data_IF_899613013433
#
_entry.id   IF_899613013433
#
_cell.length_a   1.000
_cell.length_b   1.000
_cell.length_c   1.000
_cell.angle_alpha   90.00
_cell.angle_beta   90.00
_cell.angle_gamma   90.00
#
_symmetry.space_group_name_H-M   'P 1'
#
loop_
_entity.id
_entity.type
_entity.pdbx_description
1 polymer ?
#
# COMPACT_ATOMS: atom_id res chain seq x y z
N UNK A 1 -16.75 -0.60 3.41
CA UNK A 1 -15.93 -1.23 3.13
C UNK A 1 -14.19 -0.40 3.23
N UNK A 2 -14.60 0.69 2.49
CA UNK A 2 -13.61 1.25 2.24
C UNK A 2 -12.88 2.43 2.84
N UNK A 3 -13.47 2.55 4.00
CA UNK A 3 -13.72 3.38 5.38
C UNK A 3 -13.06 2.72 6.27
N UNK A 4 -13.51 1.16 6.51
CA UNK A 4 -12.29 0.87 6.97
C UNK A 4 -11.07 -0.48 6.87
N UNK A 5 -11.00 -0.14 5.35
CA UNK A 5 -9.58 -0.19 5.07
C UNK A 5 -8.94 0.87 4.95
N UNK A 6 -9.25 2.23 4.96
CA UNK A 6 -8.41 3.22 5.01
C UNK A 6 -7.94 3.56 6.80
N UNK A 7 -8.94 3.26 7.37
CA UNK A 7 -8.35 2.88 8.79
C UNK A 7 -7.64 1.95 8.84
N UNK A 8 -7.62 0.90 8.89
CA UNK A 8 -6.66 0.18 8.78
C UNK A 8 -5.32 0.19 8.54
N UNK A 9 -5.34 0.85 6.84
CA UNK A 9 -4.14 1.65 6.45
C UNK A 9 -3.31 2.60 7.25
N UNK A 10 -4.42 3.31 7.88
CA UNK A 10 -3.64 4.57 8.52
C UNK A 10 -3.47 3.88 9.82
N UNK A 11 -3.99 2.87 11.05
CA UNK A 11 -3.62 2.44 11.36
C UNK A 11 -2.03 1.38 11.38
N UNK A 12 -2.28 0.84 10.13
CA UNK A 12 -0.71 0.18 9.85
C UNK A 12 0.57 0.78 9.28
N UNK A 13 0.30 2.52 8.78
CA UNK A 13 1.63 2.59 8.85
C UNK A 13 2.00 3.44 10.63
N UNK A 14 0.72 3.74 10.95
CA UNK A 14 1.09 4.56 12.49
C UNK A 14 2.14 3.42 13.75
N UNK A 15 2.17 2.08 12.85
CA UNK A 15 2.33 0.87 13.89
C UNK A 15 3.91 0.74 13.20
N UNK A 16 4.13 0.72 11.68
CA UNK A 16 5.01 0.29 11.00
C UNK A 16 5.82 1.45 11.17
N UNK A 17 5.75 3.28 11.58
CA UNK A 17 6.57 3.94 11.31
C UNK A 17 6.80 3.80 12.89
N UNK A 18 6.33 3.30 14.33
CA UNK A 18 6.90 3.28 15.38
C UNK A 18 7.64 2.07 15.36
N UNK A 19 7.33 1.10 14.40
CA UNK A 19 8.07 0.15 14.88
C UNK A 19 10.06 0.40 14.07
N UNK A 20 10.07 1.04 13.17
CA UNK A 20 10.82 1.62 12.12
C UNK A 20 11.81 2.65 13.39
N UNK A 21 11.53 3.56 13.84
CA UNK A 21 11.74 4.78 14.73
C UNK A 21 12.03 4.06 15.99
N UNK A 22 11.33 3.11 16.75
CA UNK A 22 12.42 2.10 17.81
C UNK A 22 13.54 1.57 17.47
N UNK A 23 13.62 0.88 16.14
CA UNK A 23 14.94 -0.10 15.34
C UNK A 23 16.09 1.15 14.83
N UNK A 24 15.54 2.35 14.44
CA UNK A 24 16.42 2.98 14.38
C UNK A 24 17.60 3.23 15.79
N UNK A 25 16.82 4.09 16.86
CA UNK A 25 17.08 4.30 17.55
C UNK A 25 17.66 2.93 18.46
N UNK A 26 17.36 2.06 18.76
CA UNK A 26 18.38 0.83 18.97
C UNK A 26 19.53 0.70 18.40
N UNK A 27 19.69 0.57 16.78
CA UNK A 27 20.77 0.45 16.11
C UNK A 27 21.60 1.74 16.83
N UNK A 28 21.23 3.44 16.63
CA UNK A 28 22.23 4.49 16.92
C UNK A 28 22.78 3.96 18.59
N UNK A 29 22.15 3.82 19.13
CA UNK A 29 22.56 3.40 20.93
C UNK A 29 23.40 2.09 20.98
N UNK A 30 23.24 1.29 19.86
CA UNK A 30 24.12 -0.01 19.92
C UNK A 30 25.12 -0.74 21.09
N UNK A 31 26.50 0.94 20.92
CA UNK A 31 27.85 0.42 21.80
C UNK A 31 27.40 0.26 23.22
N UNK A 32 26.30 1.77 23.70
CA UNK A 32 25.69 1.38 24.87
C UNK A 32 25.46 0.37 25.27
N UNK A 33 24.29 -0.14 24.61
CA UNK A 33 23.58 -1.62 24.58
C UNK A 33 24.30 -2.80 25.30
N UNK A 34 25.58 -2.98 24.11
CA UNK A 34 26.35 -3.91 24.29
C UNK A 34 27.05 -3.63 25.77
N UNK A 35 27.55 -2.46 26.00
CA UNK A 35 28.14 -2.20 27.16
C UNK A 35 27.52 -2.49 28.40
N UNK A 36 26.18 -2.43 28.87
CA UNK A 36 25.67 -2.41 30.13
C UNK A 36 25.05 -3.68 29.90
N UNK A 37 25.08 -4.78 28.47
CA UNK A 37 24.33 -6.22 27.98
C UNK A 37 22.62 -5.99 28.34
N UNK A 38 21.97 -5.00 27.83
CA UNK A 38 21.04 -4.35 27.64
C UNK A 38 20.05 -5.23 26.92
N UNK A 39 20.58 -6.08 25.75
CA UNK A 39 20.42 -6.88 24.67
C UNK A 39 18.44 -7.34 25.32
N UNK A 40 18.41 -8.13 25.59
CA UNK A 40 16.94 -8.55 26.19
C UNK A 40 16.06 -7.75 26.32
N UNK A 41 16.14 -6.89 27.30
CA UNK A 41 15.02 -5.20 27.63
C UNK A 41 14.84 -4.94 25.61
N UNK A 42 16.05 -4.51 25.24
CA UNK A 42 15.33 -3.78 23.83
C UNK A 42 14.77 -4.49 22.63
N UNK A 43 15.43 -6.31 22.89
CA UNK A 43 14.42 -6.90 22.19
C UNK A 43 13.03 -7.22 22.55
N UNK A 44 12.78 -7.40 23.67
CA UNK A 44 11.44 -7.28 24.46
C UNK A 44 10.53 -6.04 23.59
N UNK A 45 11.32 -4.94 23.46
CA UNK A 45 10.33 -3.96 23.43
C UNK A 45 10.04 -3.86 21.91
N UNK A 46 10.88 -4.17 20.70
CA UNK A 46 11.40 -4.27 19.43
C UNK A 46 10.08 -5.12 19.09
N UNK A 47 9.83 -6.71 20.48
CA UNK A 47 8.61 -7.55 20.01
C UNK A 47 7.64 -7.10 20.73
N UNK A 48 7.54 -6.24 21.26
CA UNK A 48 6.26 -6.10 21.61
C UNK A 48 5.81 -4.99 20.49
N UNK A 49 6.28 -3.69 19.70
CA UNK A 49 6.11 -3.29 18.46
C UNK A 49 5.69 -3.83 17.42
N UNK A 50 6.88 -5.00 17.80
CA UNK A 50 6.15 -5.75 15.69
C UNK A 50 4.84 -7.10 16.34
N UNK A 51 4.91 -7.25 17.58
CA UNK A 51 3.24 -7.89 17.50
C UNK A 51 1.77 -6.77 17.49
N UNK A 52 2.01 -5.43 18.06
CA UNK A 52 1.10 -4.85 17.94
C UNK A 52 1.12 -4.39 16.43
N UNK A 53 2.25 -4.18 15.27
CA UNK A 53 1.86 -4.33 14.00
C UNK A 53 1.45 -5.27 13.38
N UNK A 54 1.87 -6.68 13.91
CA UNK A 54 1.26 -7.63 13.47
C UNK A 54 -0.06 -7.81 13.73
N UNK A 55 -0.66 -7.97 14.85
CA UNK A 55 -2.32 -7.54 14.86
C UNK A 55 -3.16 -6.63 14.19
N UNK A 56 -2.67 -5.05 13.78
CA UNK A 56 -3.22 -4.77 12.81
C UNK A 56 -3.35 -5.25 11.14
N UNK A 57 -2.03 -5.78 10.68
CA UNK A 57 -1.77 -6.77 9.56
C UNK A 57 -2.53 -7.76 9.53
N UNK A 58 -2.67 -8.59 10.45
CA UNK A 58 -3.48 -9.66 10.48
C UNK A 58 -4.93 -9.35 10.18
N UNK A 59 -5.46 -8.79 10.93
CA UNK A 59 -7.25 -7.70 10.95
C UNK A 59 -6.98 -7.20 9.61
N UNK A 60 -6.44 -6.39 8.94
CA UNK A 60 -6.12 -5.80 7.48
C UNK A 60 -6.49 -7.17 6.28
N UNK A 61 -6.02 -8.07 6.73
CA UNK A 61 -5.25 -9.21 5.83
C UNK A 61 -6.65 -10.36 6.06
N UNK A 62 -6.96 -10.51 7.35
CA UNK A 62 -8.18 -11.44 6.90
C UNK A 62 -9.05 -10.76 6.54
N UNK A 63 -9.82 -8.95 6.50
CA UNK A 63 -11.00 -8.44 6.09
C UNK A 63 -10.71 -8.50 4.24
N UNK A 64 -9.53 -8.34 3.64
CA UNK A 64 -8.91 -8.78 2.58
C UNK A 64 -9.68 -10.09 2.04
N UNK A 65 -9.02 -10.85 2.76
CA UNK A 65 -9.18 -12.47 2.09
C UNK A 65 -10.62 -12.85 2.47
N UNK A 66 -11.06 -12.42 3.55
CA UNK A 66 -12.85 -12.56 3.58
C UNK A 66 -13.49 -12.36 2.16
N UNK A 67 -13.41 -10.80 2.12
CA UNK A 67 -14.10 -9.69 1.46
C UNK A 67 -13.57 -10.75 -0.35
N UNK A 68 -12.44 -11.06 -0.22
CA UNK A 68 -12.34 -11.60 -2.14
C UNK A 68 -12.83 -13.19 -1.98
N UNK A 69 -13.08 -13.62 -0.83
CA UNK A 69 -13.48 -15.04 -0.97
C UNK A 69 -15.19 -14.85 -1.10
N UNK A 70 -15.86 -13.54 -0.51
CA UNK A 70 -17.02 -13.53 -0.81
C UNK A 70 -17.44 -13.44 -2.01
N UNK A 71 -16.60 -12.10 -2.98
CA UNK A 71 -16.76 -12.09 -3.99
C UNK A 71 -16.32 -13.59 -5.31
N UNK A 72 -15.67 -14.28 -4.73
CA UNK A 72 -15.49 -15.58 -5.59
C UNK A 72 -16.67 -16.44 -5.45
N UNK A 73 -17.06 -16.54 -4.17
CA UNK A 73 -18.14 -17.38 -4.27
C UNK A 73 -19.77 -16.82 -4.99
N UNK A 74 -20.28 -15.61 -4.86
CA UNK A 74 -20.78 -14.63 -5.23
C UNK A 74 -20.62 -14.84 -6.71
N UNK A 75 -19.72 -15.14 -7.32
CA UNK A 75 -19.80 -15.20 -8.42
C UNK A 75 -20.41 -16.63 -9.30
N UNK A 76 -20.27 -17.65 -7.90
CA UNK A 76 -20.81 -18.87 -8.50
C UNK A 76 -21.69 -19.05 -8.64
N UNK A 77 -22.63 -18.42 -7.12
CA UNK A 77 -23.66 -18.21 -6.86
C UNK A 77 -24.55 -17.52 -8.36
N UNK A 78 -23.86 -16.60 -8.83
CA UNK A 78 -24.80 -15.95 -10.07
C UNK A 78 -24.80 -16.68 -11.23
N UNK A 79 -23.95 -17.68 -11.64
CA UNK A 79 -24.13 -18.60 -12.57
C UNK A 79 -24.98 -19.46 -12.41
N UNK A 80 -25.17 -20.31 -11.12
CA UNK A 80 -25.87 -21.55 -10.68
C UNK A 80 -27.10 -20.58 -10.70
N UNK A 81 -28.12 -19.20 -10.62
CA UNK A 81 -28.86 -18.62 -10.71
C UNK A 81 -29.59 -18.90 -11.65
N UNK A 82 -28.10 -18.12 -13.05
CA UNK A 82 -28.66 -17.83 -14.35
C UNK A 82 -29.46 -18.95 -15.08
N UNK A 83 -28.00 -19.93 -14.79
CA UNK A 83 -28.63 -21.83 -15.41
C UNK A 83 -30.07 -22.65 -14.69
N UNK A 84 -30.43 -21.88 -13.18
CA UNK A 84 -31.30 -22.41 -12.65
C UNK A 84 -32.35 -21.71 -13.28
N UNK A 85 -32.79 -20.48 -13.75
CA UNK A 85 -33.93 -19.52 -13.69
C UNK A 85 -33.97 -19.83 -15.55
N UNK A 86 -33.05 -20.53 -15.87
CA UNK A 86 -32.94 -20.73 -17.22
C UNK A 86 -33.76 -22.20 -17.24
N UNK A 87 -33.46 -23.05 -16.24
CA UNK A 87 -33.98 -24.49 -16.59
C UNK A 87 -35.67 -24.53 -16.14
N UNK A 88 -35.80 -23.37 -14.91
CA UNK A 88 -37.26 -23.41 -14.37
C UNK A 88 -38.32 -22.47 -15.75
N UNK A 89 -37.82 -21.99 -16.62
CA UNK A 89 -38.21 -21.21 -18.06
C UNK A 89 -38.54 -22.67 -18.21
N UNK A 90 -38.41 -23.84 -18.85
CA UNK A 90 -38.70 -24.60 -19.47
C UNK A 90 -37.29 -24.94 -20.98
N UNK A 91 -36.36 -24.20 -20.72
CA UNK A 91 -35.14 -24.63 -21.94
C UNK A 91 -34.54 -25.40 -21.32
N UNK A 92 -34.09 -25.85 -22.73
CA UNK A 92 -33.28 -27.38 -22.45
C UNK A 92 -31.97 -27.26 -22.23
N UNK A 93 -31.68 -27.17 -21.07
CA UNK A 93 -30.16 -27.30 -20.69
C UNK A 93 -28.73 -28.49 -21.34
N UNK A 94 -28.70 -27.85 -23.02
CA UNK A 94 -27.58 -28.43 -23.49
C UNK A 94 -26.14 -27.81 -23.05
N UNK A 95 -25.52 -29.24 -22.86
CA UNK A 95 -24.04 -29.03 -22.50
C UNK A 95 -23.42 -27.54 -23.42
N UNK A 96 -23.77 -27.23 -24.77
CA UNK A 96 -22.74 -26.21 -25.26
C UNK A 96 -23.16 -24.73 -25.08
N UNK A 97 -24.58 -24.73 -24.60
CA UNK A 97 -25.02 -23.45 -24.32
C UNK A 97 -24.18 -23.16 -22.66
N UNK A 98 -24.41 -24.19 -21.58
CA UNK A 98 -23.91 -24.53 -20.43
C UNK A 98 -22.39 -23.69 -20.06
N UNK A 99 -21.93 -24.43 -21.49
CA UNK A 99 -20.10 -24.65 -21.23
C UNK A 99 -20.22 -22.61 -21.82
N UNK A 100 -20.12 -22.55 -22.79
CA UNK A 100 -20.89 -21.06 -23.36
C UNK A 100 -20.91 -20.17 -21.82
N UNK A 101 -21.87 -20.32 -21.46
CA UNK A 101 -22.16 -19.65 -20.47
C UNK A 101 -21.13 -18.79 -19.23
N UNK A 102 -20.70 -20.31 -19.38
CA UNK A 102 -19.57 -20.39 -18.09
C UNK A 102 -18.33 -19.51 -18.73
N UNK A 103 -17.95 -19.87 -20.02
CA UNK A 103 -16.82 -19.44 -20.40
C UNK A 103 -17.02 -18.16 -20.51
N UNK A 104 -18.40 -17.18 -21.27
CA UNK A 104 -18.40 -16.36 -21.33
C UNK A 104 -18.26 -15.40 -19.71
N UNK A 105 -18.95 -15.77 -18.61
CA UNK A 105 -19.03 -15.49 -17.72
C UNK A 105 -17.57 -15.06 -16.63
N UNK A 106 -16.84 -16.00 -16.99
CA UNK A 106 -15.49 -16.19 -16.24
C UNK A 106 -14.56 -15.32 -17.10
N UNK A 107 -14.54 -14.55 -18.23
CA UNK A 107 -14.19 -13.69 -19.11
C UNK A 107 -14.40 -12.50 -18.96
N UNK A 108 -15.40 -11.92 -18.67
CA UNK A 108 -16.20 -10.70 -17.73
C UNK A 108 -15.91 -10.57 -16.68
N UNK A 109 -15.88 -11.85 -16.30
CA UNK A 109 -15.37 -11.72 -14.39
C UNK A 109 -14.07 -11.12 -14.19
N UNK A 110 -13.04 -11.90 -15.09
CA UNK A 110 -12.01 -11.55 -14.34
C UNK A 110 -11.41 -9.82 -15.12
N UNK A 111 -11.90 -9.21 -16.60
CA UNK A 111 -11.59 -8.08 -16.27
C UNK A 111 -12.28 -7.46 -15.96
N UNK A 112 -13.38 -7.14 -15.40
CA UNK A 112 -13.99 -6.58 -14.26
C UNK A 112 -13.68 -5.87 -12.61
N UNK A 113 -12.62 -7.50 -12.18
CA UNK A 113 -12.64 -7.96 -11.15
C UNK A 113 -10.90 -7.62 -10.82
N UNK A 114 -10.07 -8.00 -11.83
CA UNK A 114 -8.45 -7.62 -11.65
C UNK A 114 -8.85 -6.37 -12.35
N UNK A 115 -8.57 -6.61 -13.68
CA UNK A 115 -8.02 -5.50 -15.01
C UNK A 115 -8.46 -3.98 -14.45
N UNK A 116 -10.00 -3.92 -14.25
CA UNK A 116 -10.63 -2.49 -13.51
C UNK A 116 -10.47 -1.90 -12.60
N UNK A 117 -10.21 -2.60 -11.51
CA UNK A 117 -9.60 -2.30 -10.34
C UNK A 117 -8.13 -1.75 -10.12
N UNK A 118 -7.52 -2.66 -11.23
CA UNK A 118 -6.13 -2.45 -11.29
C UNK A 118 -6.06 -0.87 -11.92
N UNK A 119 -5.90 -0.71 -13.11
CA UNK A 119 -6.21 0.03 -13.90
C UNK A 119 -6.29 1.59 -13.22
N UNK A 120 -7.97 1.71 -12.08
CA UNK A 120 -8.05 2.77 -11.30
C UNK A 120 -6.82 2.65 -10.54
N UNK A 121 -5.88 2.07 -9.61
CA UNK A 121 -4.92 2.31 -9.19
C UNK A 121 -4.14 2.73 -9.46
N UNK A 122 -3.25 2.33 -10.84
CA UNK A 122 -2.13 2.43 -11.68
C UNK A 122 -2.60 3.99 -12.29
N UNK A 123 -3.95 4.05 -12.38
CA UNK A 123 -3.95 5.95 -13.05
C UNK A 123 -4.08 7.04 -12.24
N UNK A 124 -3.88 5.99 -10.70
CA UNK A 124 -4.25 7.34 -9.74
C UNK A 124 -2.25 7.43 -9.04
N UNK A 125 -2.16 6.74 -9.30
CA UNK A 125 -0.79 6.54 -8.71
C UNK A 125 0.14 7.11 -9.72
N UNK A 126 0.27 7.33 -10.89
CA UNK A 126 0.81 8.09 -12.02
C UNK A 126 0.20 9.37 -12.06
N UNK A 127 -0.87 9.96 -11.75
CA UNK A 127 -1.69 11.29 -11.72
C UNK A 127 -0.70 11.81 -10.15
N UNK A 128 -1.02 11.08 -9.19
CA UNK A 128 0.54 11.12 -7.98
C UNK A 128 1.79 11.73 -8.06
N UNK A 129 1.94 11.16 -8.95
CA UNK A 129 3.39 10.72 -9.43
C UNK A 129 3.84 12.18 -10.44
N UNK A 130 2.78 12.34 -11.34
CA UNK A 130 2.82 13.49 -12.18
C UNK A 130 2.81 14.52 -11.26
N UNK A 131 2.15 15.10 -10.35
CA UNK A 131 1.81 15.79 -9.56
C UNK A 131 3.23 15.98 -8.75
N UNK A 132 3.51 15.44 -8.27
CA UNK A 132 4.89 15.54 -7.47
C UNK A 132 6.13 15.94 -8.02
N UNK A 133 6.01 15.15 -9.40
CA UNK A 133 7.55 15.47 -10.57
C UNK A 133 6.67 16.93 -10.93
N UNK A 134 5.77 17.63 -11.18
CA UNK A 134 5.42 18.65 -11.65
C UNK A 134 5.94 20.26 -10.66
N UNK A 135 5.55 19.46 -9.49
CA UNK A 135 6.07 20.76 -7.91
C UNK A 135 7.32 20.56 -7.79
N UNK A 136 8.01 19.41 -8.43
CA UNK A 136 9.86 19.66 -8.39
C UNK A 136 10.18 20.52 -9.03
N UNK A 137 9.75 20.24 -10.42
CA UNK A 137 10.05 21.35 -11.77
C UNK A 137 9.97 22.47 -11.75
N UNK A 138 8.89 22.89 -10.58
CA UNK A 138 8.19 24.15 -10.56
C UNK A 138 8.82 24.84 -9.03
N UNK A 139 9.50 23.77 -8.38
CA UNK A 139 10.93 24.64 -7.59
C UNK A 139 11.85 25.67 -7.70
N UNK A 140 11.47 27.33 -7.18
CA UNK A 140 12.94 27.82 -7.50
C UNK A 140 14.05 26.96 -7.69
N UNK A 141 15.17 27.39 -8.56
CA UNK A 141 16.18 27.10 -8.61
C UNK A 141 17.48 28.19 -7.48
N UNK A 142 17.80 27.31 -6.42
CA UNK A 142 19.19 27.44 -5.85
C UNK A 142 20.51 28.18 -6.64
N UNK A 143 20.05 29.20 -7.01
CA UNK A 143 21.51 29.54 -7.24
C UNK A 143 22.31 29.65 -6.40
N UNK A 144 23.21 28.34 -6.40
CA UNK A 144 24.73 28.17 -5.74
C UNK A 144 26.08 28.92 -5.88
N UNK A 145 26.00 29.49 -7.23
CA UNK A 145 26.62 30.81 -7.77
C UNK A 145 26.68 31.81 -6.73
N UNK A 146 25.74 32.00 -6.13
CA UNK A 146 24.95 33.44 -5.56
C UNK A 146 25.74 32.96 -4.00
N UNK A 147 25.78 31.95 -3.40
CA UNK A 147 26.02 31.59 -2.18
C UNK A 147 27.15 31.52 -1.87
N UNK A 148 28.16 30.96 -2.78
CA UNK A 148 29.28 30.69 -2.98
C UNK A 148 30.48 32.49 -3.08
N UNK A 149 29.79 32.80 -3.87
CA UNK A 149 30.18 34.78 -3.74
C UNK A 149 29.76 35.50 -2.54
N UNK A 150 28.21 35.12 -2.14
CA UNK A 150 28.34 35.79 -0.98
C UNK A 150 29.36 35.21 0.71
N UNK A 151 29.82 33.79 0.52
CA UNK A 151 30.93 33.50 1.53
C UNK A 151 32.38 34.05 1.19
N UNK A 152 32.69 34.29 -0.80
CA UNK A 152 33.66 34.75 -0.51
C UNK A 152 33.92 36.20 0.10
N UNK A 153 33.01 36.76 -0.78
CA UNK A 153 32.77 38.38 -0.31
C UNK A 153 32.90 38.65 1.10
N UNK A 154 32.71 37.55 2.18
CA UNK A 154 32.51 37.48 3.59
C UNK A 154 34.03 37.35 4.08
N UNK A 155 34.98 36.60 3.51
CA UNK A 155 36.12 36.00 3.46
C UNK A 155 37.11 36.87 3.06
N UNK A 156 36.81 38.07 2.07
CA UNK A 156 38.23 38.59 2.17
C UNK A 156 38.37 39.62 2.89
N UNK A 157 39.19 39.78 4.11
CA UNK A 157 39.20 41.06 5.52
C UNK A 157 39.43 42.17 3.95
N UNK A 158 38.87 43.34 4.14
CA UNK A 158 39.78 44.48 4.04
C UNK A 158 41.13 45.14 4.17
N UNK A 159 42.07 44.34 3.01
CA UNK A 159 43.40 45.25 3.06
C UNK A 159 43.17 46.95 2.52
N UNK A 160 42.90 47.55 3.12
CA UNK A 160 43.85 48.78 2.50
C UNK A 160 45.21 49.44 2.67
N UNK A 161 45.68 49.66 1.43
CA UNK A 161 46.70 50.24 1.31
C UNK A 161 46.24 51.93 1.34
#
# INVERSE_FOLDING_TARGET
>A
MGKAFSRLRHATGMCTDRRIRSTHAVISAMRAIKMFTWEKLFIGILEAARKSEMAVIRRKTLLKSFNSSLFSTLTKIVVFLILLTYAILGNPLMADKVFLTIAMFNSVQSSVSWFFPLSIIMTAEVYMTCARLQKILEMEEKDEVGRIQHMETQLSPKVRL
#
